data_IF_721659059320
#
_entry.id   IF_721659059320
#
_cell.length_a   1.000
_cell.length_b   1.000
_cell.length_c   1.000
_cell.angle_alpha   90.00
_cell.angle_beta   90.00
_cell.angle_gamma   90.00
#
_symmetry.space_group_name_H-M   'P 1'
#
loop_
_entity.id
_entity.type
_entity.pdbx_description
1 polymer ?
#
# COMPACT_ATOMS: atom_id res chain seq x y z
N UNK A 1 -59.08 -23.97 37.88
CA UNK A 1 -58.28 -23.31 38.21
C UNK A 1 -56.84 -23.66 38.18
N UNK A 2 -55.57 -23.28 37.25
CA UNK A 2 -54.83 -23.48 37.08
C UNK A 2 -54.58 -24.05 38.73
N UNK A 3 -53.41 -25.25 38.66
CA UNK A 3 -52.69 -25.48 40.06
C UNK A 3 -51.31 -24.86 40.36
N UNK A 4 -51.50 -24.67 41.53
CA UNK A 4 -50.05 -23.62 41.56
C UNK A 4 -48.85 -23.99 41.75
N UNK A 5 -48.65 -25.09 41.62
CA UNK A 5 -47.65 -25.84 40.81
C UNK A 5 -46.93 -25.65 39.38
N UNK A 6 -48.26 -25.63 38.76
CA UNK A 6 -47.83 -24.83 37.15
C UNK A 6 -46.90 -23.56 37.03
N UNK A 7 -47.16 -22.84 37.63
CA UNK A 7 -46.47 -21.18 37.71
C UNK A 7 -44.87 -21.98 38.36
N UNK A 8 -44.50 -22.95 38.78
CA UNK A 8 -43.42 -23.08 39.48
C UNK A 8 -42.25 -24.24 38.04
N UNK A 9 -43.42 -24.72 37.47
CA UNK A 9 -42.88 -25.50 36.17
C UNK A 9 -42.71 -24.79 35.04
N UNK A 10 -43.63 -23.67 34.89
CA UNK A 10 -43.36 -22.81 33.82
C UNK A 10 -42.16 -21.92 33.97
N UNK A 11 -41.80 -21.29 35.22
CA UNK A 11 -40.47 -20.58 35.83
C UNK A 11 -39.27 -21.48 35.48
N UNK A 12 -39.24 -22.55 35.98
CA UNK A 12 -38.36 -23.76 35.72
C UNK A 12 -37.80 -23.83 33.95
N UNK A 13 -38.74 -24.11 33.35
CA UNK A 13 -38.19 -24.09 32.20
C UNK A 13 -37.69 -23.10 31.34
N UNK A 14 -38.60 -22.13 32.30
CA UNK A 14 -38.38 -20.52 31.63
C UNK A 14 -36.77 -20.43 31.85
N UNK A 15 -36.59 -20.39 33.24
CA UNK A 15 -34.66 -20.53 33.09
C UNK A 15 -33.92 -21.47 32.66
N UNK A 16 -34.52 -22.44 32.31
CA UNK A 16 -33.46 -23.47 32.22
C UNK A 16 -33.29 -23.21 30.34
N UNK A 17 -34.65 -23.03 29.71
CA UNK A 17 -34.47 -22.36 28.66
C UNK A 17 -33.42 -21.13 28.29
N UNK A 18 -33.69 -20.24 29.10
CA UNK A 18 -33.07 -18.93 29.06
C UNK A 18 -31.26 -19.24 29.37
N UNK A 19 -31.30 -20.11 30.04
CA UNK A 19 -29.79 -21.09 30.43
C UNK A 19 -29.24 -21.57 29.62
N UNK A 20 -29.69 -22.28 28.88
CA UNK A 20 -29.34 -22.95 27.73
C UNK A 20 -29.39 -22.46 26.47
N UNK A 21 -29.90 -21.19 26.26
CA UNK A 21 -29.51 -20.57 25.13
C UNK A 21 -28.33 -19.56 25.80
N UNK A 22 -27.89 -19.38 26.34
CA UNK A 22 -27.02 -18.37 27.27
C UNK A 22 -25.43 -18.96 26.73
N UNK A 23 -25.70 -20.81 27.18
CA UNK A 23 -24.69 -21.25 27.19
C UNK A 23 -24.41 -21.31 25.67
N UNK A 24 -25.47 -21.91 25.01
CA UNK A 24 -24.88 -22.10 23.83
C UNK A 24 -24.56 -20.61 22.78
N UNK A 25 -25.11 -19.83 23.45
CA UNK A 25 -24.31 -18.21 22.58
C UNK A 25 -22.84 -17.88 23.35
N UNK A 26 -22.76 -18.36 24.54
CA UNK A 26 -21.04 -17.97 24.73
C UNK A 26 -20.57 -19.18 24.46
N UNK A 27 -20.72 -20.15 24.43
CA UNK A 27 -19.71 -21.21 23.78
C UNK A 27 -19.88 -20.66 22.10
N UNK A 28 -20.82 -20.61 21.04
CA UNK A 28 -20.86 -20.21 19.97
C UNK A 28 -19.58 -18.69 19.83
N UNK A 29 -19.70 -17.74 20.86
CA UNK A 29 -18.94 -16.28 21.18
C UNK A 29 -17.31 -17.16 20.95
N UNK A 30 -16.98 -17.65 22.31
CA UNK A 30 -16.01 -18.27 22.25
C UNK A 30 -15.38 -18.97 21.19
N UNK A 31 -15.50 -20.08 20.74
CA UNK A 31 -14.93 -20.47 19.38
C UNK A 31 -14.91 -19.56 18.41
N UNK A 32 -15.79 -18.65 17.65
CA UNK A 32 -15.68 -17.56 17.30
C UNK A 32 -14.26 -16.80 17.57
N UNK A 33 -14.46 -16.19 18.47
CA UNK A 33 -13.40 -15.48 19.18
C UNK A 33 -11.76 -15.90 19.36
N UNK A 34 -12.06 -17.84 19.51
CA UNK A 34 -10.18 -18.19 19.39
C UNK A 34 -10.39 -18.13 18.00
N UNK A 35 -11.11 -18.56 16.97
CA UNK A 35 -10.61 -18.41 15.56
C UNK A 35 -10.01 -17.05 15.51
N UNK A 36 -10.46 -15.65 15.60
CA UNK A 36 -10.07 -14.84 15.51
C UNK A 36 -8.51 -14.14 16.33
N UNK A 37 -8.62 -15.33 17.25
CA UNK A 37 -6.98 -14.62 18.18
C UNK A 37 -5.78 -15.95 17.28
N UNK A 38 -6.42 -16.72 17.00
CA UNK A 38 -5.52 -17.89 16.32
C UNK A 38 -5.36 -17.35 14.85
N UNK A 39 -5.99 -16.73 14.14
CA UNK A 39 -5.85 -15.92 12.76
C UNK A 39 -5.17 -14.54 13.16
N UNK A 40 -5.02 -13.82 13.97
CA UNK A 40 -4.40 -13.29 14.45
C UNK A 40 -2.94 -13.34 15.29
N UNK A 41 -2.41 -14.68 15.69
CA UNK A 41 -1.49 -15.48 15.77
C UNK A 41 -0.63 -15.57 14.45
N UNK A 42 -1.22 -16.23 13.61
CA UNK A 42 -0.63 -16.64 12.26
C UNK A 42 -0.59 -15.61 11.49
N UNK A 43 -1.06 -14.33 11.35
CA UNK A 43 -0.59 -13.25 11.07
C UNK A 43 0.70 -12.27 11.64
N UNK A 44 0.53 -12.47 12.70
CA UNK A 44 1.53 -11.94 13.90
C UNK A 44 3.24 -12.64 13.42
N UNK A 45 2.69 -14.14 13.47
CA UNK A 45 3.93 -15.23 13.01
C UNK A 45 4.19 -14.89 11.43
N UNK A 46 3.79 -14.54 10.57
CA UNK A 46 3.82 -14.47 9.18
C UNK A 46 4.65 -13.13 9.31
N UNK A 47 4.30 -11.88 9.94
CA UNK A 47 4.96 -10.55 9.79
C UNK A 47 6.44 -11.08 10.80
N UNK A 48 6.53 -11.56 11.71
CA UNK A 48 7.75 -12.01 12.82
C UNK A 48 8.54 -12.78 11.34
N UNK A 49 8.20 -13.39 10.80
CA UNK A 49 9.24 -14.62 9.89
C UNK A 49 9.68 -13.37 8.62
N UNK A 50 8.74 -12.67 7.84
CA UNK A 50 9.22 -11.92 7.23
C UNK A 50 10.08 -10.90 7.65
N UNK A 51 10.07 -10.06 8.57
CA UNK A 51 11.01 -9.30 9.30
C UNK A 51 12.49 -9.78 9.67
N UNK A 52 12.46 -11.01 10.09
CA UNK A 52 13.83 -11.60 10.91
C UNK A 52 14.61 -12.41 9.78
N UNK A 53 13.92 -12.22 8.55
CA UNK A 53 14.83 -12.54 7.41
C UNK A 53 15.70 -11.78 6.93
N UNK A 54 17.01 -11.41 6.87
CA UNK A 54 18.33 -11.10 6.81
C UNK A 54 17.93 -10.08 5.50
N UNK A 55 17.85 -8.84 5.91
CA UNK A 55 17.17 -7.88 4.63
C UNK A 55 18.46 -8.41 3.21
N UNK A 56 18.11 -8.27 2.34
CA UNK A 56 18.30 -8.58 0.85
C UNK A 56 18.78 -7.15 0.73
N UNK A 57 20.32 -6.92 0.43
CA UNK A 57 20.19 -5.43 -0.04
C UNK A 57 20.18 -5.39 -1.82
N UNK A 58 18.62 -5.10 -1.94
CA UNK A 58 18.34 -5.17 -3.28
C UNK A 58 19.05 -3.95 -3.72
N UNK A 59 20.27 -4.41 -4.51
CA UNK A 59 20.52 -2.92 -5.14
C UNK A 59 19.75 -2.87 -6.12
N UNK A 60 19.01 -1.60 -5.99
CA UNK A 60 18.61 -1.32 -6.92
C UNK A 60 19.39 -0.54 -8.10
N UNK A 61 19.18 -0.74 -9.56
CA UNK A 61 19.83 -0.07 -10.71
C UNK A 61 19.86 1.08 -10.10
N UNK A 62 21.15 1.92 -10.24
CA UNK A 62 21.16 3.29 -10.32
C UNK A 62 20.10 3.95 -11.20
N UNK A 63 19.30 4.69 -9.99
CA UNK A 63 18.30 5.41 -11.02
C UNK A 63 19.03 6.46 -11.87
N UNK A 64 19.02 6.67 -12.65
CA UNK A 64 19.54 8.29 -13.46
C UNK A 64 19.33 9.59 -13.19
N UNK A 65 18.77 9.25 -11.53
CA UNK A 65 18.17 10.72 -11.34
C UNK A 65 19.01 11.90 -11.22
N UNK A 66 19.40 12.13 -12.62
CA UNK A 66 20.22 12.99 -13.28
C UNK A 66 20.05 14.63 -11.75
N UNK A 67 19.22 14.63 -11.53
CA UNK A 67 18.70 16.28 -10.49
C UNK A 67 18.39 15.58 -9.14
N UNK A 68 18.49 16.38 -8.20
CA UNK A 68 18.70 16.24 -6.69
C UNK A 68 16.69 16.09 -6.51
N UNK A 69 16.41 15.18 -5.55
CA UNK A 69 15.06 15.15 -5.82
C UNK A 69 14.97 14.37 -4.10
N UNK A 70 13.87 14.64 -3.10
CA UNK A 70 13.15 14.27 -1.97
C UNK A 70 14.49 15.69 -0.91
N UNK A 71 14.84 14.62 -0.28
CA UNK A 71 15.85 15.14 1.01
C UNK A 71 16.81 16.28 0.77
N UNK A 72 17.54 15.81 -0.70
CA UNK A 72 18.33 16.69 -1.02
C UNK A 72 18.33 17.70 -1.85
N UNK A 73 17.38 17.86 -2.76
CA UNK A 73 16.45 18.95 -3.11
C UNK A 73 16.63 20.30 -1.94
N UNK A 74 15.70 19.56 -0.59
CA UNK A 74 15.44 20.67 -0.28
C UNK A 74 16.43 20.83 1.17
N UNK A 75 16.98 20.20 1.40
CA UNK A 75 18.71 20.85 2.03
C UNK A 75 20.04 20.68 1.75
N UNK A 76 20.08 21.02 0.55
CA UNK A 76 21.50 21.00 0.05
C UNK A 76 21.28 22.73 0.00
N UNK A 77 22.38 23.34 -0.81
CA UNK A 77 22.84 24.66 -1.23
C UNK A 77 21.86 24.93 -2.56
N UNK A 78 20.99 26.22 -2.09
CA UNK A 78 20.01 26.34 -3.42
C UNK A 78 20.54 26.43 -4.50
N UNK A 79 22.04 27.12 -4.74
CA UNK A 79 22.81 27.59 -5.69
C UNK A 79 22.75 26.69 -6.81
N UNK A 80 23.71 25.27 -6.23
CA UNK A 80 23.71 24.32 -6.79
C UNK A 80 22.50 23.72 -7.26
N UNK A 81 21.57 23.85 -6.20
CA UNK A 81 19.86 23.03 -6.67
C UNK A 81 19.45 23.62 -7.88
N UNK A 82 19.75 25.13 -7.93
CA UNK A 82 19.29 26.33 -9.41
C UNK A 82 19.85 25.27 -10.34
N UNK A 83 21.11 25.45 -10.86
CA UNK A 83 22.27 24.78 -11.20
C UNK A 83 21.73 23.60 -12.38
N UNK A 84 21.37 22.56 -11.09
CA UNK A 84 21.32 21.16 -11.29
C UNK A 84 19.72 21.08 -11.93
N UNK A 85 18.78 21.69 -11.44
CA UNK A 85 17.43 22.08 -11.80
C UNK A 85 16.89 22.40 -13.59
N UNK A 86 18.09 23.43 -13.85
CA UNK A 86 18.11 24.42 -15.22
C UNK A 86 18.90 23.27 -16.05
N UNK A 87 19.66 22.63 -16.01
CA UNK A 87 20.74 21.79 -16.87
C UNK A 87 19.20 20.18 -17.39
N UNK A 88 19.02 20.08 -15.95
CA UNK A 88 17.57 19.06 -16.23
C UNK A 88 16.45 19.30 -17.11
N UNK A 89 16.11 20.68 -16.85
CA UNK A 89 15.35 21.37 -17.75
C UNK A 89 15.70 20.96 -19.20
N UNK A 90 17.09 21.63 -19.22
CA UNK A 90 17.48 21.62 -20.76
C UNK A 90 17.70 20.25 -21.43
N UNK A 91 17.82 19.12 -20.30
CA UNK A 91 18.44 17.87 -21.56
C UNK A 91 16.99 17.27 -21.36
N UNK A 92 15.79 17.68 -20.66
CA UNK A 92 14.79 16.91 -20.84
C UNK A 92 13.74 17.53 -21.74
N UNK A 93 14.61 19.04 -22.84
CA UNK A 93 14.49 19.54 -24.37
C UNK A 93 14.36 19.25 -25.02
N UNK A 94 16.21 18.76 -25.37
CA UNK A 94 16.92 18.05 -26.14
C UNK A 94 16.46 16.49 -26.23
N UNK A 95 15.89 15.77 -25.18
CA UNK A 95 15.20 14.55 -25.45
C UNK A 95 14.12 14.22 -26.35
N UNK A 96 13.11 15.02 -25.84
CA UNK A 96 11.90 15.72 -26.47
C UNK A 96 12.13 16.05 -28.12
N UNK A 97 12.71 16.91 -28.12
CA UNK A 97 13.49 17.18 -29.99
C UNK A 97 13.70 16.23 -30.34
N UNK A 98 15.06 15.18 -29.67
CA UNK A 98 15.82 14.00 -30.58
C UNK A 98 13.94 13.71 -30.83
N UNK A 99 13.37 12.63 -30.02
CA UNK A 99 12.24 11.68 -30.10
C UNK A 99 11.46 12.22 -31.16
N UNK A 100 11.24 14.26 -31.68
CA UNK A 100 10.88 14.47 -32.51
C UNK A 100 10.87 14.20 -33.88
N UNK A 101 12.40 14.08 -34.10
CA UNK A 101 13.35 14.02 -35.08
C UNK A 101 12.80 12.70 -35.53
N UNK A 102 13.40 11.34 -34.52
CA UNK A 102 13.26 10.44 -34.39
C UNK A 102 12.02 9.91 -35.45
N UNK A 103 11.05 10.77 -34.56
CA UNK A 103 10.07 10.32 -34.98
C UNK A 103 9.16 10.63 -36.78
N UNK A 104 9.95 11.71 -36.85
CA UNK A 104 9.62 12.17 -38.37
C UNK A 104 10.48 11.80 -39.43
N UNK A 105 12.24 11.32 -39.00
CA UNK A 105 13.09 10.43 -39.86
C UNK A 105 12.52 9.11 -40.40
N UNK A 106 11.66 8.12 -38.89
CA UNK A 106 11.42 6.76 -39.62
C UNK A 106 10.01 7.20 -40.04
N UNK A 107 9.47 8.09 -40.11
CA UNK A 107 8.33 8.53 -41.44
C UNK A 107 8.52 8.99 -42.59
N UNK A 108 9.98 9.42 -43.24
CA UNK A 108 10.05 10.26 -44.43
C UNK A 108 8.95 11.38 -44.41
N UNK A 109 9.26 11.80 -43.39
CA UNK A 109 8.88 13.55 -43.21
C UNK A 109 9.78 14.40 -43.22
N UNK A 110 9.36 15.88 -43.45
CA UNK A 110 10.34 16.77 -43.64
C UNK A 110 10.42 17.44 -41.78
N UNK A 111 11.60 17.49 -41.50
CA UNK A 111 12.36 18.09 -40.13
C UNK A 111 11.68 19.25 -39.87
N UNK A 112 11.69 19.79 -38.61
CA UNK A 112 10.94 21.10 -38.45
C UNK A 112 12.32 21.96 -38.30
N UNK A 113 12.73 23.24 -39.15
CA UNK A 113 13.77 23.96 -38.80
C UNK A 113 14.14 24.68 -36.91
N UNK A 114 13.27 24.60 -36.73
CA UNK A 114 13.39 24.89 -35.23
C UNK A 114 13.96 23.70 -34.21
N UNK A 115 13.70 22.77 -35.03
CA UNK A 115 13.96 21.55 -34.31
C UNK A 115 15.57 21.19 -35.26
N UNK A 116 16.01 21.60 -35.97
CA UNK A 116 17.08 21.51 -36.45
C UNK A 116 18.29 22.96 -35.90
N UNK A 117 17.45 23.48 -34.97
CA UNK A 117 18.08 25.22 -34.64
C UNK A 117 18.79 25.97 -35.96
N UNK A 118 18.15 26.20 -37.00
CA UNK A 118 18.60 26.62 -38.10
C UNK A 118 17.81 28.04 -38.00
N UNK A 119 17.23 28.31 -36.74
CA UNK A 119 16.96 29.48 -35.84
C UNK A 119 16.82 29.74 -34.60
#
# INVERSE_FOLDING_TARGET
MLPWWFWVLLWTVLVLATLLVAVLAGFRLFKRGMAVVEGLGDAADHISAGLSQPGTVVEYAQNPRRYPHGTDATHADPEKIRKLRDKGKAERIEARRLRRIARRSERGQAQNMRDLRLF
#
